data_IF_308113179727
#
_entry.id   IF_308113179727
#
_cell.length_a   1.000
_cell.length_b   1.000
_cell.length_c   1.000
_cell.angle_alpha   90.00
_cell.angle_beta   90.00
_cell.angle_gamma   90.00
#
_symmetry.space_group_name_H-M   'P 1'
#
loop_
_entity.id
_entity.type
_entity.pdbx_description
1 polymer ?
#
# COMPACT_ATOMS: atom_id res chain seq x y z
N UNK A 1 -7.91 -55.21 -17.06
CA UNK A 1 -7.41 -55.69 -16.04
C UNK A 1 -5.97 -55.23 -15.90
N UNK A 2 -5.12 -54.01 -15.18
CA UNK A 2 -5.42 -54.46 -13.81
C UNK A 2 -4.35 -52.99 -13.32
N UNK A 3 -5.49 -51.91 -12.87
CA UNK A 3 -4.46 -50.75 -12.21
C UNK A 3 -4.80 -50.62 -10.34
N UNK A 4 -3.91 -51.50 -9.90
CA UNK A 4 -3.23 -51.67 -8.69
C UNK A 4 -2.73 -50.54 -8.24
N UNK A 5 -3.33 -49.85 -7.51
CA UNK A 5 -3.57 -48.73 -6.25
C UNK A 5 -2.07 -49.25 -5.91
N UNK A 6 -1.29 -48.11 -5.91
CA UNK A 6 -0.07 -47.07 -5.06
C UNK A 6 -0.54 -47.11 -3.81
N UNK A 7 0.42 -48.13 -3.02
CA UNK A 7 -0.23 -48.26 -1.57
C UNK A 7 0.49 -47.11 -0.70
N UNK A 8 -0.28 -45.74 -0.46
CA UNK A 8 0.25 -44.98 0.67
C UNK A 8 0.04 -45.32 2.32
N UNK A 9 1.45 -45.32 2.82
CA UNK A 9 1.13 -46.12 4.16
C UNK A 9 0.74 -44.69 5.03
N UNK A 10 -0.25 -44.84 5.08
CA UNK A 10 -1.39 -43.92 6.65
C UNK A 10 -0.01 -43.41 7.57
N UNK A 11 0.75 -42.74 7.95
CA UNK A 11 1.12 -42.66 9.41
C UNK A 11 0.33 -41.90 9.95
N UNK A 12 -0.91 -42.55 10.92
CA UNK A 12 -1.18 -42.23 12.30
C UNK A 12 -0.22 -41.65 13.18
N UNK A 13 -0.81 -40.49 13.30
CA UNK A 13 0.41 -40.11 14.47
C UNK A 13 -0.62 -39.90 15.76
N UNK A 14 -0.04 -40.19 17.24
CA UNK A 14 -1.59 -40.53 18.16
C UNK A 14 -1.55 -39.19 18.55
N UNK A 15 -2.63 -38.32 18.82
CA UNK A 15 -2.79 -37.31 19.51
C UNK A 15 -2.21 -36.88 20.72
N UNK A 16 -2.19 -36.09 20.91
CA UNK A 16 -2.10 -36.07 22.69
C UNK A 16 -2.77 -35.12 23.27
N UNK A 17 -3.24 -36.44 24.42
CA UNK A 17 -4.85 -35.37 25.46
C UNK A 17 -3.78 -35.03 26.43
N UNK A 18 -4.36 -33.62 26.10
CA UNK A 18 -3.96 -32.61 27.41
C UNK A 18 -4.99 -32.29 27.91
N UNK A 19 -5.35 -32.54 28.96
CA UNK A 19 -6.32 -32.38 29.89
C UNK A 19 -6.02 -30.67 30.66
N UNK A 20 -7.20 -29.79 30.60
CA UNK A 20 -6.69 -28.59 30.87
C UNK A 20 -6.81 -28.30 32.13
N UNK A 21 -5.73 -28.07 32.90
CA UNK A 21 -5.63 -28.04 33.92
C UNK A 21 -6.87 -26.52 34.74
N UNK A 22 -7.62 -27.07 36.01
CA UNK A 22 -8.73 -26.20 36.71
C UNK A 22 -8.35 -24.87 36.76
N UNK A 23 -9.02 -24.25 35.85
CA UNK A 23 -9.41 -22.14 36.39
C UNK A 23 -9.93 -22.39 37.94
N UNK A 24 -8.78 -22.13 38.38
CA UNK A 24 -8.58 -21.07 39.82
C UNK A 24 -8.53 -19.70 39.48
N UNK A 25 -9.87 -19.34 39.30
CA UNK A 25 -10.10 -17.73 39.75
C UNK A 25 -9.46 -17.15 40.42
N UNK A 26 -7.98 -16.12 39.92
CA UNK A 26 -7.33 -15.34 40.53
C UNK A 26 -8.72 -13.90 39.98
N UNK A 27 -9.19 -13.69 40.85
CA UNK A 27 -9.85 -12.07 41.16
C UNK A 27 -8.98 -11.42 41.63
N UNK A 28 -7.86 -10.09 40.87
CA UNK A 28 -7.62 -8.77 41.59
C UNK A 28 -7.15 -7.99 40.34
N UNK A 29 -8.34 -7.36 39.87
CA UNK A 29 -8.37 -5.92 40.34
C UNK A 29 -7.19 -5.16 40.27
N UNK A 30 -7.31 -4.07 38.67
CA UNK A 30 -6.25 -3.20 38.81
C UNK A 30 -5.48 -3.63 38.06
N UNK A 31 -4.79 -2.86 36.44
CA UNK A 31 -4.92 -1.71 36.15
C UNK A 31 -5.40 -1.36 34.90
N UNK A 32 -6.79 -0.29 35.10
CA UNK A 32 -7.09 -0.22 33.99
C UNK A 32 -6.65 1.16 33.57
N UNK A 33 -5.73 1.72 32.78
CA UNK A 33 -5.03 2.36 32.38
C UNK A 33 -5.22 2.46 30.85
N UNK A 34 -6.63 2.72 30.58
CA UNK A 34 -7.66 2.56 29.11
C UNK A 34 -7.62 3.97 29.02
N UNK A 35 -5.86 4.32 28.31
CA UNK A 35 -5.67 5.76 27.63
C UNK A 35 -6.90 5.67 26.50
N UNK A 36 -7.79 5.40 26.73
CA UNK A 36 -8.98 6.01 25.00
C UNK A 36 -8.29 7.33 24.76
N UNK A 37 -7.50 6.55 23.72
CA UNK A 37 -6.69 7.53 22.89
C UNK A 37 -7.68 8.27 22.24
N UNK A 38 -8.32 9.43 22.25
CA UNK A 38 -9.31 10.26 21.91
C UNK A 38 -9.90 10.00 20.61
N UNK A 39 -10.85 9.19 19.87
CA UNK A 39 -11.39 8.82 18.67
C UNK A 39 -10.72 10.72 17.81
N UNK A 40 -11.01 11.59 18.07
CA UNK A 40 -10.96 13.12 17.91
C UNK A 40 -9.19 13.40 18.19
N UNK A 41 -8.44 13.03 18.48
CA UNK A 41 -7.00 12.70 18.09
C UNK A 41 -6.79 11.80 17.09
N UNK A 42 -7.39 10.77 16.84
CA UNK A 42 -6.61 10.08 15.39
C UNK A 42 -6.91 10.86 14.48
N UNK A 43 -8.94 11.04 14.22
CA UNK A 43 -9.18 11.80 13.57
C UNK A 43 -7.93 13.57 13.32
N UNK A 44 -7.98 13.74 14.32
CA UNK A 44 -6.95 14.89 13.92
C UNK A 44 -5.68 14.91 13.12
N UNK A 45 -5.17 13.89 13.47
CA UNK A 45 -4.01 13.45 13.65
C UNK A 45 -4.00 12.67 11.96
N UNK A 46 -5.08 12.23 11.72
CA UNK A 46 -5.48 11.29 10.03
C UNK A 46 -5.74 12.93 9.63
N UNK A 47 -6.08 14.09 9.87
CA UNK A 47 -6.54 15.12 9.01
C UNK A 47 -5.21 15.81 8.65
N UNK A 48 -4.50 15.99 9.69
CA UNK A 48 -3.05 16.38 9.56
C UNK A 48 -2.26 15.46 8.36
N UNK A 49 -1.96 14.10 9.09
CA UNK A 49 -1.36 13.58 7.94
C UNK A 49 -2.16 13.55 6.36
N UNK A 50 -3.27 13.79 6.14
CA UNK A 50 -4.03 13.76 4.88
C UNK A 50 -3.49 14.93 4.37
N UNK A 51 -3.17 16.32 5.20
CA UNK A 51 -2.80 17.15 4.58
C UNK A 51 -1.53 17.45 4.10
N UNK A 52 -0.50 16.77 5.03
CA UNK A 52 0.51 16.81 4.75
C UNK A 52 1.33 15.66 3.52
N UNK A 53 0.09 14.75 3.02
CA UNK A 53 0.69 13.95 1.65
C UNK A 53 0.24 14.79 0.34
N UNK A 54 -1.23 15.95 0.80
CA UNK A 54 -1.47 16.79 -0.47
C UNK A 54 -0.56 17.69 -0.54
N UNK A 55 0.26 18.09 0.08
CA UNK A 55 1.34 19.34 -0.18
C UNK A 55 2.42 19.12 -0.81
N UNK A 56 2.46 18.25 -1.97
CA UNK A 56 3.49 17.57 -2.55
C UNK A 56 3.93 18.76 -3.56
N UNK A 57 4.38 20.00 -3.87
CA UNK A 57 4.78 20.72 -4.51
C UNK A 57 5.68 19.89 -6.10
N UNK A 58 4.71 19.43 -7.32
CA UNK A 58 5.22 19.27 -8.38
C UNK A 58 6.01 20.15 -9.26
N UNK A 59 7.26 20.31 -9.97
CA UNK A 59 7.76 20.96 -10.87
C UNK A 59 6.94 21.43 -11.87
N UNK A 60 6.68 22.74 -12.27
CA UNK A 60 5.50 23.77 -13.07
C UNK A 60 6.79 24.56 -14.08
N UNK A 61 6.40 24.47 -15.18
CA UNK A 61 7.01 25.28 -16.60
C UNK A 61 6.22 26.01 -17.48
N UNK A 62 6.14 26.74 -17.31
CA UNK A 62 5.35 27.41 -18.43
C UNK A 62 5.71 27.98 -20.34
N UNK A 63 5.74 27.33 -21.10
CA UNK A 63 5.88 27.22 -22.82
C UNK A 63 4.58 27.82 -23.59
N UNK A 64 4.95 28.25 -24.50
CA UNK A 64 4.00 29.17 -25.07
C UNK A 64 3.00 28.41 -25.54
N UNK A 65 2.29 27.41 -25.25
CA UNK A 65 1.29 26.61 -25.68
C UNK A 65 0.45 26.49 -24.20
N UNK A 66 1.09 26.68 -23.01
CA UNK A 66 0.37 26.68 -21.67
C UNK A 66 1.12 26.25 -20.92
N UNK A 67 0.90 25.62 -19.64
CA UNK A 67 1.49 25.57 -18.31
C UNK A 67 1.42 24.00 -18.52
N UNK A 68 2.82 23.30 -17.77
CA UNK A 68 2.94 21.95 -17.90
C UNK A 68 3.67 21.60 -16.49
N UNK A 69 3.04 20.73 -15.73
CA UNK A 69 3.87 19.83 -14.57
C UNK A 69 4.23 18.87 -14.81
N UNK A 70 5.33 18.66 -14.11
CA UNK A 70 6.48 17.05 -14.53
C UNK A 70 6.28 16.68 -12.73
N UNK A 71 7.03 15.62 -12.74
CA UNK A 71 7.96 14.59 -11.82
C UNK A 71 8.70 15.32 -11.45
N UNK A 72 8.97 15.01 -10.10
CA UNK A 72 10.82 14.71 -10.11
C UNK A 72 10.93 13.54 -9.95
N UNK A 73 12.01 12.81 -10.49
CA UNK A 73 12.75 11.67 -10.54
C UNK A 73 14.04 11.34 -10.12
N UNK A 74 14.74 10.17 -9.79
CA UNK A 74 15.85 10.22 -9.61
C UNK A 74 16.43 8.91 -10.32
N UNK A 75 17.89 9.34 -11.13
CA UNK A 75 18.68 8.36 -12.08
C UNK A 75 18.91 7.26 -11.20
N UNK A 76 19.72 6.19 -11.50
CA UNK A 76 20.77 5.27 -11.01
C UNK A 76 21.68 5.78 -10.21
N UNK A 77 22.62 6.55 -10.26
CA UNK A 77 23.50 7.11 -9.33
C UNK A 77 22.49 7.79 -8.22
N UNK A 78 21.50 8.35 -7.72
CA UNK A 78 20.81 8.80 -6.80
C UNK A 78 20.49 10.36 -6.98
N UNK A 79 20.75 10.88 -8.44
CA UNK A 79 20.92 12.24 -8.88
C UNK A 79 18.93 12.63 -9.24
N UNK A 80 18.94 13.53 -8.88
CA UNK A 80 17.10 14.03 -8.77
C UNK A 80 16.97 15.02 -9.80
N UNK A 81 16.01 14.79 -10.98
CA UNK A 81 16.29 15.39 -11.91
C UNK A 81 14.78 15.57 -11.90
N UNK A 82 14.12 16.87 -12.86
CA UNK A 82 12.88 16.83 -13.07
C UNK A 82 12.41 16.58 -14.68
N UNK A 83 11.15 15.85 -14.72
CA UNK A 83 10.53 15.47 -15.95
C UNK A 83 9.30 15.37 -16.23
N UNK A 84 9.87 15.87 -17.28
CA UNK A 84 7.63 16.45 -18.18
C UNK A 84 8.00 15.50 -19.29
N UNK A 85 6.90 14.25 -18.92
CA UNK A 85 6.69 13.95 -20.00
C UNK A 85 5.38 13.59 -21.01
N UNK A 86 4.94 12.87 -22.11
CA UNK A 86 4.14 13.43 -22.80
C UNK A 86 3.50 14.67 -23.09
N UNK A 87 4.46 15.55 -23.18
CA UNK A 87 4.18 16.89 -24.03
C UNK A 87 3.81 16.55 -25.43
N UNK A 88 2.36 17.20 -25.99
CA UNK A 88 1.71 17.14 -27.51
C UNK A 88 2.70 18.08 -27.99
N UNK A 89 3.66 17.41 -28.92
CA UNK A 89 4.14 18.66 -29.83
C UNK A 89 3.62 19.14 -31.41
N UNK A 90 2.50 18.36 -31.68
CA UNK A 90 1.79 18.03 -32.58
C UNK A 90 0.77 17.76 -32.39
N UNK A 91 -0.59 17.81 -33.10
CA UNK A 91 -1.70 17.49 -33.45
C UNK A 91 -2.00 16.24 -33.77
N UNK A 92 -2.14 15.05 -33.16
CA UNK A 92 -3.12 14.03 -32.81
C UNK A 92 -2.90 13.08 -34.82
N UNK A 93 -2.10 12.46 -34.86
CA UNK A 93 -2.27 11.81 -36.66
C UNK A 93 -3.68 10.79 -36.25
N UNK A 94 -4.56 11.33 -35.97
CA UNK A 94 -6.19 10.83 -36.28
C UNK A 94 -6.50 11.44 -37.41
N UNK A 95 -7.70 10.83 -38.11
CA UNK A 95 -8.58 10.97 -38.77
C UNK A 95 -7.94 11.67 -40.54
N UNK A 96 -7.87 12.65 -40.55
CA UNK A 96 -7.30 13.29 -42.25
C UNK A 96 -6.25 13.89 -41.50
N UNK A 97 -5.61 13.79 -40.51
CA UNK A 97 -3.91 14.39 -40.46
C UNK A 97 -3.59 13.34 -40.56
N UNK A 98 -4.15 11.80 -40.70
CA UNK A 98 -3.36 10.18 -40.48
C UNK A 98 -2.55 10.73 -41.83
N UNK A 99 -1.46 10.16 -42.07
CA UNK A 99 -0.22 10.53 -43.65
C UNK A 99 -0.49 11.91 -43.97
N UNK A 100 -0.87 13.03 -43.20
CA UNK A 100 -0.18 14.40 -43.37
C UNK A 100 0.99 15.07 -43.62
#
# INVERSE_FOLDING_TARGET
MNLSLINVPTLSCPRPSVSPPSLRRLSLAAIQSSGEIPTGMFFLLALVCLQAVACQRLPEVTIGQGTVRGVVQKTINGREFEAFLGIPYANPPVGQNRFK
#
